data_IF_965615574904
#
_entry.id   IF_965615574904
#
_cell.length_a   1.000
_cell.length_b   1.000
_cell.length_c   1.000
_cell.angle_alpha   90.00
_cell.angle_beta   90.00
_cell.angle_gamma   90.00
#
_symmetry.space_group_name_H-M   'P 1'
#
loop_
_entity.id
_entity.type
_entity.pdbx_description
1 polymer ?
#
# COMPACT_ATOMS: atom_id res chain seq x y z
N UNK A 1 31.57 -25.95 45.18
CA UNK A 1 30.53 -26.38 43.89
C UNK A 1 29.74 -25.95 44.16
N UNK A 2 28.99 -24.72 43.79
CA UNK A 2 27.64 -23.90 44.11
C UNK A 2 26.91 -24.43 43.12
N UNK A 3 26.03 -24.86 42.33
CA UNK A 3 25.31 -25.11 41.31
C UNK A 3 24.09 -24.00 41.17
N UNK A 4 24.28 -22.48 40.94
CA UNK A 4 23.26 -22.06 40.31
C UNK A 4 22.40 -22.42 39.74
N UNK A 5 21.09 -23.07 39.63
CA UNK A 5 20.15 -23.83 39.01
C UNK A 5 19.19 -21.80 38.25
N UNK A 6 19.57 -21.64 36.74
CA UNK A 6 18.62 -20.64 36.52
C UNK A 6 16.99 -21.42 36.30
N UNK A 7 16.37 -20.78 37.01
CA UNK A 7 15.05 -21.48 37.13
C UNK A 7 14.30 -20.09 35.95
N UNK A 8 14.17 -20.45 34.53
CA UNK A 8 13.93 -19.80 33.38
C UNK A 8 12.32 -19.56 33.40
N UNK A 9 11.78 -18.60 33.90
CA UNK A 9 10.13 -18.05 34.08
C UNK A 9 9.59 -18.29 32.55
N UNK A 10 9.42 -19.49 32.11
CA UNK A 10 8.39 -19.14 31.44
C UNK A 10 7.12 -18.28 31.59
N UNK A 11 6.93 -17.35 31.11
CA UNK A 11 5.36 -16.32 31.06
C UNK A 11 5.10 -17.21 30.26
N UNK A 12 3.59 -17.65 30.26
CA UNK A 12 2.63 -18.58 29.13
C UNK A 12 2.28 -17.05 28.40
N UNK A 13 2.57 -17.26 26.95
CA UNK A 13 2.01 -16.32 25.83
C UNK A 13 0.19 -16.74 26.20
N UNK A 14 0.03 -15.42 26.30
CA UNK A 14 -1.80 -15.35 26.37
C UNK A 14 -1.84 -14.50 24.57
N UNK A 15 -2.42 -15.07 24.61
CA UNK A 15 -3.15 -14.90 22.88
C UNK A 15 -3.60 -13.52 23.01
N UNK A 16 -3.33 -12.40 22.54
CA UNK A 16 -4.22 -10.86 22.55
C UNK A 16 -5.59 -11.64 22.41
N UNK A 17 -6.66 -10.19 22.99
CA UNK A 17 -7.95 -10.76 22.95
C UNK A 17 -8.53 -10.43 21.10
N UNK A 18 -9.77 -11.25 20.75
CA UNK A 18 -10.16 -10.94 19.75
C UNK A 18 -10.26 -9.54 19.05
N UNK A 19 -9.78 -9.07 18.20
CA UNK A 19 -9.59 -7.34 17.50
C UNK A 19 -11.39 -7.29 17.20
N UNK A 20 -11.29 -5.75 17.62
CA UNK A 20 -13.07 -5.68 17.54
C UNK A 20 -13.47 -4.60 16.76
N UNK A 21 -14.03 -4.32 15.45
CA UNK A 21 -14.38 -3.18 14.91
C UNK A 21 -15.63 -2.87 14.12
N UNK A 22 -16.34 -1.41 14.17
CA UNK A 22 -17.24 -0.93 13.75
C UNK A 22 -17.34 -0.52 12.15
N UNK A 23 -17.90 -1.16 11.78
CA UNK A 23 -17.83 -0.61 10.33
C UNK A 23 -18.84 0.77 10.61
N UNK A 24 -18.26 1.77 9.64
CA UNK A 24 -19.27 2.77 9.00
C UNK A 24 -19.00 2.82 7.24
N UNK A 25 -20.28 2.59 6.63
CA UNK A 25 -20.10 3.03 4.76
C UNK A 25 -20.33 4.54 5.17
N UNK A 26 -18.86 5.04 4.04
CA UNK A 26 -19.09 6.39 3.89
C UNK A 26 -19.07 6.50 2.55
N UNK A 27 -19.15 5.93 1.47
CA UNK A 27 -20.08 5.86 0.37
C UNK A 27 -19.85 4.96 -0.50
N UNK A 28 -21.22 4.32 -0.97
CA UNK A 28 -22.12 3.61 -1.49
C UNK A 28 -22.13 3.19 -3.12
N UNK A 29 -21.79 4.27 -3.65
CA UNK A 29 -21.87 4.75 -4.99
C UNK A 29 -20.61 4.76 -5.75
N UNK A 30 -19.36 4.37 -5.33
CA UNK A 30 -18.41 4.00 -5.60
C UNK A 30 -18.04 3.19 -7.34
N UNK A 31 -17.79 3.80 -8.01
CA UNK A 31 -17.48 3.37 -9.58
C UNK A 31 -16.84 1.88 -9.50
N UNK A 32 -15.78 2.16 -9.25
CA UNK A 32 -14.86 1.01 -9.30
C UNK A 32 -13.89 0.96 -7.50
N UNK A 33 -13.26 2.48 -7.26
CA UNK A 33 -12.77 2.71 -5.89
C UNK A 33 -11.47 2.33 -5.72
N UNK A 34 -10.20 2.36 -6.93
CA UNK A 34 -9.13 1.87 -7.58
C UNK A 34 -7.83 2.24 -6.83
N UNK A 35 -7.78 3.14 -5.92
CA UNK A 35 -7.42 3.43 -4.78
C UNK A 35 -7.46 4.36 -4.24
N UNK A 36 -7.15 4.14 -2.58
CA UNK A 36 -7.10 4.72 -1.46
C UNK A 36 -5.88 5.64 -0.91
N UNK A 37 -5.90 6.87 -0.33
CA UNK A 37 -4.90 7.43 0.32
C UNK A 37 -5.82 8.13 1.40
N UNK A 38 -4.72 8.94 3.12
CA UNK A 38 -5.03 9.25 4.06
C UNK A 38 -4.47 10.76 3.76
N UNK A 39 -4.90 11.70 4.79
CA UNK A 39 -4.08 12.80 4.32
C UNK A 39 -5.17 13.78 4.82
N UNK A 40 -5.10 14.89 5.59
CA UNK A 40 -5.05 16.36 5.59
C UNK A 40 -5.24 17.01 4.51
N UNK A 41 -6.41 17.20 3.74
CA UNK A 41 -6.66 17.99 2.96
C UNK A 41 -6.84 19.85 3.05
N UNK A 42 -7.47 19.83 3.71
CA UNK A 42 -8.25 21.51 4.02
C UNK A 42 -7.10 21.84 5.38
N UNK A 43 -6.20 21.42 5.77
CA UNK A 43 -5.72 21.94 7.09
C UNK A 43 -6.15 22.12 8.37
N UNK A 44 -7.37 21.24 8.67
CA UNK A 44 -7.74 20.86 10.03
C UNK A 44 -7.44 20.12 10.94
N UNK A 45 -6.02 19.50 10.71
CA UNK A 45 -5.42 18.75 11.76
C UNK A 45 -5.96 17.21 11.42
N UNK A 46 -7.11 16.98 11.12
CA UNK A 46 -7.80 15.38 10.57
C UNK A 46 -7.11 15.12 9.37
N UNK A 47 -6.52 13.14 9.55
CA UNK A 47 -6.82 12.97 7.89
C UNK A 47 -7.85 12.45 7.48
N UNK A 48 -8.63 13.07 6.11
CA UNK A 48 -9.65 12.74 5.48
C UNK A 48 -9.26 11.75 4.55
N UNK A 49 -10.44 10.94 3.91
CA UNK A 49 -9.88 9.96 2.88
C UNK A 49 -10.15 10.85 1.54
N UNK A 50 -8.93 9.89 0.70
CA UNK A 50 -8.90 10.26 -0.84
C UNK A 50 -9.23 9.08 -1.77
N UNK A 51 -9.56 9.40 -2.95
CA UNK A 51 -9.96 8.13 -3.42
C UNK A 51 -9.86 8.35 -5.21
N UNK A 52 -9.11 7.68 -5.30
CA UNK A 52 -9.10 7.18 -7.23
C UNK A 52 -9.98 6.52 -7.92
N UNK A 53 -11.59 7.16 -7.97
CA UNK A 53 -12.77 6.66 -8.70
C UNK A 53 -12.32 6.56 -10.23
N UNK A 54 -13.65 5.83 -10.87
CA UNK A 54 -13.23 5.78 -12.00
C UNK A 54 -12.96 7.14 -12.84
N UNK A 55 -13.33 7.78 -12.83
CA UNK A 55 -13.35 9.10 -13.59
C UNK A 55 -13.02 10.06 -13.12
N UNK A 56 -13.25 10.39 -11.67
CA UNK A 56 -13.01 11.46 -10.61
C UNK A 56 -12.20 11.07 -9.67
N UNK A 57 -10.97 12.24 -9.20
CA UNK A 57 -10.61 12.12 -7.56
C UNK A 57 -11.22 12.65 -6.97
N UNK A 58 -11.68 12.33 -5.84
CA UNK A 58 -12.72 12.37 -4.33
C UNK A 58 -11.69 12.40 -3.36
N UNK A 59 -12.24 13.18 -2.49
CA UNK A 59 -12.38 13.47 -1.23
C UNK A 59 -13.16 13.54 -0.23
N UNK A 60 -13.60 12.49 1.36
CA UNK A 60 -14.15 12.42 2.45
C UNK A 60 -13.85 13.46 3.35
N UNK A 61 -14.07 14.77 3.37
CA UNK A 61 -13.71 15.48 4.56
C UNK A 61 -14.06 14.46 5.95
N UNK A 62 -13.40 14.58 7.01
CA UNK A 62 -13.23 13.83 8.20
C UNK A 62 -13.82 14.65 9.18
N UNK A 63 -14.61 14.24 9.79
CA UNK A 63 -15.88 14.70 10.13
C UNK A 63 -17.39 14.60 10.09
N UNK A 64 -17.87 15.44 8.67
CA UNK A 64 -18.77 15.31 7.94
C UNK A 64 -19.27 13.83 6.42
N UNK A 65 -17.65 13.47 6.21
CA UNK A 65 -17.63 12.76 5.23
C UNK A 65 -18.29 12.69 4.22
N UNK A 66 -18.65 14.29 3.98
CA UNK A 66 -19.80 14.73 2.28
C UNK A 66 -18.12 14.28 1.17
N UNK A 67 -18.51 13.98 0.31
CA UNK A 67 -17.73 13.56 -0.75
C UNK A 67 -17.88 15.04 -1.42
N UNK A 68 -16.02 15.08 -2.05
CA UNK A 68 -16.30 16.68 -2.89
C UNK A 68 -14.90 15.96 -4.04
N UNK A 69 -15.38 16.42 -5.09
CA UNK A 69 -14.47 16.31 -6.21
C UNK A 69 -13.42 16.95 -6.05
N UNK A 70 -12.22 16.22 -6.64
CA UNK A 70 -10.63 17.31 -6.85
C UNK A 70 -10.51 17.69 -8.15
N UNK A 71 -10.57 16.50 -8.94
CA UNK A 71 -10.40 15.87 -10.48
C UNK A 71 -11.63 15.59 -11.45
N UNK A 72 -11.57 15.50 -12.47
CA UNK A 72 -12.58 14.69 -12.70
C UNK A 72 -12.23 14.57 -14.25
N UNK A 73 -12.00 13.36 -15.07
CA UNK A 73 -11.90 13.66 -16.78
C UNK A 73 -10.75 13.48 -17.03
N UNK A 74 -9.74 13.00 -16.39
CA UNK A 74 -8.36 13.43 -16.71
C UNK A 74 -7.87 13.24 -17.97
N UNK A 75 -8.21 11.90 -17.89
CA UNK A 75 -8.09 11.20 -19.60
C UNK A 75 -8.97 10.26 -20.19
N UNK A 76 -9.17 9.44 -20.95
CA UNK A 76 -10.06 8.95 -21.97
C UNK A 76 -10.78 7.41 -21.06
N UNK A 77 -8.90 6.92 -20.25
CA UNK A 77 -9.53 5.60 -19.56
C UNK A 77 -9.36 6.19 -18.00
N UNK A 78 -10.13 5.27 -17.24
CA UNK A 78 -10.04 5.54 -15.83
C UNK A 78 -9.26 5.25 -15.34
N UNK A 79 -8.96 6.69 -13.86
CA UNK A 79 -7.73 6.72 -12.92
C UNK A 79 -7.84 5.45 -12.29
N UNK A 80 -6.38 4.90 -11.70
CA UNK A 80 -5.69 3.80 -11.42
C UNK A 80 -5.14 3.93 -10.27
N UNK A 81 -4.23 5.12 -9.46
CA UNK A 81 -3.67 5.06 -8.34
C UNK A 81 -3.82 6.45 -7.74
N UNK A 82 -3.43 6.42 -6.72
CA UNK A 82 -3.63 8.16 -5.88
C UNK A 82 -2.38 8.02 -4.25
N UNK A 83 -1.03 8.86 -4.41
CA UNK A 83 -0.82 9.28 -3.57
C UNK A 83 -0.99 10.80 -2.52
N UNK A 84 -0.96 10.79 -1.48
CA UNK A 84 -1.17 12.08 -0.87
C UNK A 84 -0.16 11.94 0.42
N UNK A 85 0.21 12.84 0.66
CA UNK A 85 1.79 13.45 1.64
C UNK A 85 1.57 14.79 2.15
N UNK A 86 1.67 15.18 2.89
CA UNK A 86 2.29 16.51 3.35
C UNK A 86 3.39 16.49 3.08
N UNK A 87 4.20 17.06 1.54
CA UNK A 87 5.59 16.78 1.38
C UNK A 87 6.40 18.18 1.42
N UNK A 88 5.63 18.97 1.60
CA UNK A 88 6.50 20.91 1.91
C UNK A 88 6.33 21.27 3.38
N UNK A 89 5.61 20.51 4.22
CA UNK A 89 5.50 20.79 5.72
C UNK A 89 4.12 21.89 6.22
N UNK A 90 3.33 21.95 5.05
CA UNK A 90 2.56 23.12 5.46
C UNK A 90 1.15 22.80 6.06
N UNK A 91 0.72 21.47 6.44
CA UNK A 91 -0.07 20.85 7.18
C UNK A 91 -1.00 20.44 6.24
N UNK A 92 -0.95 20.73 4.83
CA UNK A 92 -2.02 19.87 3.98
C UNK A 92 -1.04 18.66 2.97
N UNK A 93 -1.94 18.11 2.69
CA UNK A 93 -1.10 16.88 1.52
C UNK A 93 -1.22 17.23 -0.07
N UNK A 94 -0.23 17.11 -0.57
CA UNK A 94 -0.28 17.09 -2.01
C UNK A 94 -0.37 15.80 -2.37
N UNK A 95 -1.29 16.07 -3.48
CA UNK A 95 -1.60 14.70 -4.44
C UNK A 95 -0.86 14.61 -5.98
N UNK A 96 -0.62 13.73 -5.53
CA UNK A 96 -0.77 13.03 -7.43
C UNK A 96 -1.66 11.76 -7.57
N UNK A 97 -1.80 11.35 -9.11
CA UNK A 97 -2.79 10.06 -9.32
C UNK A 97 -2.13 9.77 -10.43
N UNK A 98 -2.44 8.72 -10.36
CA UNK A 98 -2.28 7.62 -11.63
C UNK A 98 -3.54 7.68 -12.76
N UNK A 99 -3.68 7.88 -14.19
CA UNK A 99 -4.69 8.08 -14.87
C UNK A 99 -4.65 7.19 -15.93
N UNK A 100 -5.13 7.41 -16.98
CA UNK A 100 -5.25 6.33 -18.54
C UNK A 100 -5.10 4.78 -17.91
N UNK A 101 -5.75 4.21 -17.24
CA UNK A 101 -5.49 2.77 -17.20
C UNK A 101 -6.16 2.25 -18.70
N UNK A 102 -4.78 1.29 -19.04
CA UNK A 102 -5.05 0.71 -20.23
C UNK A 102 -4.11 -0.62 -20.01
N UNK A 103 -4.17 -1.77 -19.12
CA UNK A 103 -3.02 -2.36 -18.88
C UNK A 103 -2.92 -3.58 -20.68
N UNK A 104 -3.57 -3.20 -21.78
CA UNK A 104 -3.19 -4.50 -22.64
C UNK A 104 -2.14 -3.16 -23.60
N UNK A 105 -1.92 -1.99 -23.18
CA UNK A 105 -1.43 -1.25 -24.32
C UNK A 105 -0.08 -0.71 -23.58
N UNK A 106 0.75 -1.52 -23.65
CA UNK A 106 2.32 -1.57 -23.19
C UNK A 106 3.14 -0.85 -23.86
N UNK A 107 2.97 -0.13 -25.27
CA UNK A 107 4.03 0.50 -25.91
C UNK A 107 3.62 1.96 -26.36
N UNK A 108 2.80 2.47 -26.25
CA UNK A 108 1.85 3.59 -26.72
C UNK A 108 1.27 4.78 -25.13
N UNK A 109 2.67 5.54 -24.68
CA UNK A 109 2.20 6.19 -23.55
C UNK A 109 1.21 7.42 -23.76
N UNK A 110 0.86 7.54 -24.65
CA UNK A 110 -0.36 8.26 -24.88
C UNK A 110 -1.63 7.93 -25.05
N UNK A 111 -1.38 6.06 -24.85
CA UNK A 111 -2.51 5.22 -25.06
C UNK A 111 -2.56 4.30 -24.11
N UNK A 112 -1.85 4.83 -22.55
CA UNK A 112 -1.47 3.90 -21.42
C UNK A 112 -0.68 4.23 -20.78
N UNK A 113 -1.52 4.77 -19.44
CA UNK A 113 -0.58 5.41 -18.35
C UNK A 113 -0.93 6.79 -18.46
N UNK A 114 -0.71 7.60 -17.35
CA UNK A 114 -0.70 8.94 -17.02
C UNK A 114 -0.01 9.52 -15.42
N UNK A 115 0.23 10.50 -15.43
CA UNK A 115 1.17 10.74 -13.45
C UNK A 115 0.44 12.49 -13.85
N UNK A 116 -0.30 12.80 -12.83
CA UNK A 116 -0.51 13.87 -12.62
C UNK A 116 0.10 14.56 -11.09
N UNK A 117 0.09 15.11 -10.67
CA UNK A 117 0.04 16.65 -9.79
C UNK A 117 -0.96 17.46 -9.50
N UNK A 118 -1.67 16.94 -8.62
CA UNK A 118 -2.56 18.16 -8.71
C UNK A 118 -2.37 19.00 -7.47
N UNK A 119 -2.22 20.29 -8.45
CA UNK A 119 -2.24 21.86 -7.38
C UNK A 119 -3.30 21.64 -6.72
N UNK A 120 -2.95 21.98 -5.37
CA UNK A 120 -3.77 22.59 -4.16
C UNK A 120 -4.80 24.08 -4.37
N UNK A 121 -5.61 24.65 -4.40
CA UNK A 121 -6.52 25.80 -4.64
C UNK A 121 -6.66 26.38 -3.56
N UNK A 122 -6.36 27.93 -3.45
CA UNK A 122 -6.99 28.03 -2.15
C UNK A 122 -8.11 27.80 -1.64
N UNK A 123 -8.76 27.28 -1.77
CA UNK A 123 -10.15 26.82 -1.12
C UNK A 123 -10.12 25.18 -1.48
N UNK A 124 -9.84 24.49 -0.92
CA UNK A 124 -9.58 22.50 -1.36
C UNK A 124 -11.04 22.24 -1.74
N UNK A 125 -12.16 22.60 -1.93
CA UNK A 125 -13.64 22.26 -2.29
C UNK A 125 -13.60 22.44 -3.96
N UNK A 126 -12.97 23.51 -3.79
CA UNK A 126 -12.48 23.51 -5.98
C UNK A 126 -11.76 22.71 -6.51
N UNK A 127 -12.29 22.46 -7.76
CA UNK A 127 -11.40 21.93 -8.86
C UNK A 127 -9.65 21.97 -8.68
N UNK A 128 -8.63 20.87 -8.26
CA UNK A 128 -7.33 20.86 -8.85
C UNK A 128 -6.96 21.03 -9.89
N UNK A 129 -5.64 22.01 -10.43
CA UNK A 129 -5.40 21.92 -11.64
C UNK A 129 -4.39 20.93 -11.72
N UNK A 130 -5.02 19.74 -12.37
CA UNK A 130 -4.08 18.98 -12.82
C UNK A 130 -2.76 18.91 -13.99
N UNK A 131 -1.47 18.83 -13.22
CA UNK A 131 -0.06 19.29 -14.01
C UNK A 131 0.49 17.58 -14.44
N UNK A 132 0.60 18.01 -15.88
CA UNK A 132 1.25 16.06 -16.06
C UNK A 132 2.41 16.18 -16.01
N UNK A 133 3.17 14.85 -15.22
CA UNK A 133 4.41 14.42 -15.17
C UNK A 133 4.91 13.37 -16.30
N UNK A 134 6.35 13.31 -16.95
CA UNK A 134 6.54 12.55 -17.65
C UNK A 134 6.18 10.69 -17.03
N UNK A 135 5.67 9.85 -17.72
CA UNK A 135 5.45 8.43 -17.57
C UNK A 135 5.83 7.48 -18.56
N UNK A 136 5.46 6.08 -17.88
CA UNK A 136 6.01 5.19 -18.70
C UNK A 136 4.32 4.68 -18.99
N UNK A 137 4.16 3.78 -19.87
CA UNK A 137 2.77 3.19 -19.97
C UNK A 137 2.21 2.72 -18.84
N UNK A 138 1.32 2.08 -18.60
CA UNK A 138 0.57 1.00 -17.52
C UNK A 138 1.01 1.33 -16.84
N UNK A 139 0.83 2.81 -15.96
CA UNK A 139 1.33 3.34 -14.69
C UNK A 139 0.37 2.09 -13.69
N UNK A 140 0.69 2.38 -12.37
CA UNK A 140 -0.58 1.15 -11.48
C UNK A 140 -0.27 1.75 -10.21
N UNK A 141 0.98 1.79 -9.78
CA UNK A 141 0.96 2.15 -8.35
C UNK A 141 1.98 3.31 -8.03
N UNK A 142 1.85 4.35 -6.99
CA UNK A 142 2.06 5.64 -6.70
C UNK A 142 2.21 5.71 -5.08
N UNK A 143 3.84 6.17 -4.13
CA UNK A 143 3.83 6.11 -2.85
C UNK A 143 4.30 7.19 -3.07
N UNK A 144 4.60 8.47 -2.17
CA UNK A 144 5.52 9.37 -1.63
C UNK A 144 6.60 8.86 -0.85
N UNK A 145 7.69 8.84 -1.08
CA UNK A 145 8.77 8.12 -0.51
C UNK A 145 9.55 9.71 0.50
N UNK A 146 10.24 9.85 1.57
CA UNK A 146 10.75 10.73 2.30
C UNK A 146 12.36 10.34 2.37
N UNK A 147 13.53 10.71 1.52
CA UNK A 147 14.93 10.36 1.76
C UNK A 147 15.47 10.44 3.27
N UNK A 148 16.25 9.79 3.51
CA UNK A 148 17.58 10.15 4.28
C UNK A 148 17.62 11.62 4.89
N UNK A 149 17.65 12.37 3.69
CA UNK A 149 17.79 14.07 3.53
C UNK A 149 16.92 14.26 3.73
N UNK A 150 15.65 14.06 3.54
CA UNK A 150 14.41 14.61 4.17
C UNK A 150 13.60 15.52 3.09
N UNK A 151 14.28 14.95 1.72
CA UNK A 151 13.71 15.67 0.16
C UNK A 151 12.93 14.48 -0.06
N UNK A 152 11.75 14.71 -0.56
CA UNK A 152 10.42 13.87 -0.97
C UNK A 152 10.72 13.11 -2.15
N UNK A 153 10.29 11.92 -2.69
CA UNK A 153 10.21 12.01 -4.28
C UNK A 153 8.98 11.17 -4.13
N UNK A 154 7.83 11.33 -5.54
CA UNK A 154 6.82 10.77 -5.90
C UNK A 154 7.77 9.43 -6.38
N UNK A 155 7.50 8.01 -5.70
CA UNK A 155 7.83 6.99 -6.67
C UNK A 155 6.77 6.13 -7.31
N UNK A 156 6.76 5.78 -8.79
CA UNK A 156 5.73 5.26 -9.90
C UNK A 156 6.00 3.75 -9.99
N UNK A 157 5.18 3.00 -10.13
CA UNK A 157 5.24 1.44 -10.46
C UNK A 157 4.90 1.12 -11.47
N UNK A 158 4.78 1.62 -12.80
CA UNK A 158 4.28 1.00 -13.89
C UNK A 158 3.87 -0.20 -13.69
N UNK A 159 3.04 -1.29 -14.32
CA UNK A 159 2.36 -2.70 -14.12
C UNK A 159 3.45 -3.59 -15.40
N UNK A 160 3.34 -2.95 -16.16
CA UNK A 160 4.30 -3.61 -17.42
C UNK A 160 5.89 -2.79 -17.96
N UNK A 161 6.56 -3.38 -18.26
CA UNK A 161 8.23 -2.50 -19.13
C UNK A 161 7.58 -2.26 -20.41
N UNK A 162 8.09 -1.45 -21.17
CA UNK A 162 7.52 -0.72 -22.37
C UNK A 162 7.65 -2.33 -23.25
N UNK A 163 6.71 -2.01 -24.38
CA UNK A 163 6.37 -3.76 -25.11
C UNK A 163 6.05 -4.70 -24.44
N UNK A 164 6.48 -4.93 -23.00
CA UNK A 164 6.46 -6.11 -22.87
C UNK A 164 4.59 -7.07 -22.86
N UNK A 165 4.83 -8.63 -22.86
CA UNK A 165 3.84 -8.54 -22.71
C UNK A 165 3.52 -10.28 -21.76
N UNK A 166 2.85 -9.86 -21.09
CA UNK A 166 2.32 -10.99 -20.10
C UNK A 166 3.91 -11.11 -19.23
N UNK A 167 5.08 -10.56 -19.19
CA UNK A 167 5.98 -10.39 -18.24
C UNK A 167 7.66 -11.08 -18.99
N UNK A 168 6.94 -10.56 -20.30
CA UNK A 168 8.22 -11.01 -21.36
C UNK A 168 8.64 -9.73 -22.03
N UNK A 169 9.75 -9.77 -22.30
CA UNK A 169 10.44 -7.73 -22.71
C UNK A 169 11.19 -7.38 -22.00
N UNK A 170 10.64 -5.86 -22.28
CA UNK A 170 11.75 -5.04 -21.41
C UNK A 170 11.12 -4.86 -20.03
N UNK A 171 12.73 -4.84 -19.26
CA UNK A 171 11.80 -4.83 -17.36
C UNK A 171 10.82 -3.06 -17.61
N UNK A 172 10.41 -3.29 -16.35
CA UNK A 172 9.25 -2.02 -15.29
C UNK A 172 10.60 -1.04 -15.27
N UNK A 173 10.11 0.16 -15.96
CA UNK A 173 11.15 1.29 -15.34
C UNK A 173 10.06 1.58 -13.78
N UNK A 174 10.72 1.77 -13.19
CA UNK A 174 10.29 2.15 -11.46
C UNK A 174 11.08 3.86 -11.62
N UNK A 175 9.92 4.93 -11.63
CA UNK A 175 10.26 6.18 -11.41
C UNK A 175 10.43 6.28 -10.65
N UNK A 176 11.28 7.62 -9.90
CA UNK A 176 10.88 8.57 -8.79
C UNK A 176 10.96 9.97 -9.51
N UNK A 177 10.36 10.81 -8.89
CA UNK A 177 10.42 12.52 -9.15
C UNK A 177 10.58 13.43 -8.43
N UNK A 178 11.56 14.01 -8.03
CA UNK A 178 11.98 14.84 -7.02
C UNK A 178 11.42 16.15 -6.60
N UNK A 179 10.39 15.82 -5.86
CA UNK A 179 9.46 17.01 -4.93
C UNK A 179 9.98 18.44 -5.76
N UNK A 180 9.49 19.17 -6.53
CA UNK A 180 9.81 20.84 -6.66
C UNK A 180 8.48 21.67 -6.12
N UNK A 181 8.77 22.50 -5.20
CA UNK A 181 7.89 23.53 -5.33
C UNK A 181 7.11 24.24 -5.92
N UNK A 182 7.88 24.49 -7.29
CA UNK A 182 7.71 25.13 -8.28
C UNK A 182 6.44 25.07 -9.03
N UNK A 183 5.87 23.52 -8.72
CA UNK A 183 4.96 23.06 -9.37
C UNK A 183 4.26 23.26 -10.66
N UNK A 184 5.46 23.69 -11.43
CA UNK A 184 5.77 23.51 -13.41
C UNK A 184 5.48 21.94 -14.00
N UNK A 185 5.72 21.01 -13.86
CA UNK A 185 5.62 19.50 -13.90
C UNK A 185 7.15 19.06 -14.51
N UNK A 186 7.87 19.89 -14.31
CA UNK A 186 9.22 19.67 -14.57
C UNK A 186 10.28 19.52 -13.65
N UNK A 187 9.77 17.94 -13.02
CA UNK A 187 10.66 17.56 -11.89
C UNK A 187 11.57 16.81 -12.77
N UNK A 188 12.72 16.55 -11.88
CA UNK A 188 13.68 15.66 -11.98
C UNK A 188 13.42 14.00 -11.74
N UNK A 189 13.51 13.81 -12.62
CA UNK A 189 13.33 12.57 -12.54
C UNK A 189 14.36 11.18 -12.79
N UNK A 190 14.15 10.17 -11.93
CA UNK A 190 15.43 9.07 -11.93
C UNK A 190 14.25 7.88 -11.97
N UNK A 191 15.60 6.80 -12.90
CA UNK A 191 14.78 5.33 -13.14
C UNK A 191 15.29 4.64 -12.04
N UNK A 192 14.52 4.28 -10.71
CA UNK A 192 15.21 3.57 -9.76
C UNK A 192 15.73 1.72 -10.15
N UNK A 193 14.74 1.32 -10.93
CA UNK A 193 15.40 0.11 -11.10
C UNK A 193 14.53 -0.61 -12.23
N UNK A 194 14.95 -1.21 -13.35
CA UNK A 194 14.49 -1.89 -14.28
C UNK A 194 14.68 -3.66 -14.37
N UNK A 195 14.84 -3.83 -13.76
CA UNK A 195 15.21 -5.52 -13.88
C UNK A 195 13.91 -6.42 -13.43
N UNK A 196 12.74 -6.06 -12.84
CA UNK A 196 11.53 -7.00 -13.01
C UNK A 196 10.90 -6.07 -14.09
N UNK A 197 10.04 -7.25 -14.85
CA UNK A 197 9.08 -7.95 -15.93
C UNK A 197 7.81 -7.06 -15.92
N UNK A 198 7.25 -7.62 -14.57
CA UNK A 198 5.58 -7.71 -14.33
C UNK A 198 5.79 -6.96 -13.23
N UNK A 199 5.20 -6.11 -12.20
CA UNK A 199 5.10 -5.68 -11.21
C UNK A 199 3.89 -5.29 -10.91
N UNK A 200 3.58 -5.40 -9.55
CA UNK A 200 1.77 -5.01 -8.81
C UNK A 200 2.03 -3.78 -7.61
N UNK A 201 2.50 -3.64 -6.70
CA UNK A 201 2.08 -3.22 -5.97
C UNK A 201 3.94 -3.62 -4.84
N UNK A 202 4.57 -1.95 -4.35
CA UNK A 202 5.78 -1.72 -3.30
C UNK A 202 5.25 -1.34 -2.03
N UNK A 203 6.23 -1.70 -1.16
CA UNK A 203 6.47 -0.53 0.12
C UNK A 203 7.90 -0.15 0.27
N UNK A 204 7.81 1.19 1.40
CA UNK A 204 9.10 1.61 1.36
C UNK A 204 9.22 1.33 2.85
N UNK A 205 10.27 0.90 3.09
CA UNK A 205 11.37 1.16 4.75
C UNK A 205 12.41 2.08 5.12
N UNK A 206 12.00 3.03 5.41
CA UNK A 206 12.40 4.36 5.94
C UNK A 206 14.10 3.21 6.65
N UNK A 207 15.55 4.18 6.44
CA UNK A 207 16.45 4.09 6.51
C UNK A 207 15.90 3.75 8.21
N UNK A 208 16.84 3.21 9.26
CA UNK A 208 16.78 2.77 10.98
C UNK A 208 18.66 2.69 10.89
N UNK A 209 18.58 2.52 12.21
CA UNK A 209 20.00 2.62 13.07
C UNK A 209 20.48 0.78 12.22
N UNK A 210 20.35 0.26 11.42
CA UNK A 210 20.64 -0.93 11.44
C UNK A 210 20.24 -1.32 9.77
N UNK A 211 19.49 -0.75 9.24
CA UNK A 211 19.22 -1.27 7.61
C UNK A 211 19.30 0.48 6.66
N UNK A 212 19.54 0.29 5.63
CA UNK A 212 19.23 1.06 4.32
C UNK A 212 17.66 1.41 4.21
N UNK A 213 17.63 2.34 3.72
CA UNK A 213 16.12 2.99 3.31
C UNK A 213 15.81 1.98 2.08
N UNK A 214 14.74 1.54 1.69
CA UNK A 214 14.15 0.71 0.34
C UNK A 214 13.33 0.50 -0.15
N UNK A 215 12.93 0.31 -1.33
CA UNK A 215 11.58 -0.58 -1.97
C UNK A 215 11.65 -1.54 -1.76
N UNK A 216 10.37 -2.64 -1.00
CA UNK A 216 10.32 -4.00 -1.58
C UNK A 216 9.41 -3.60 -2.40
N UNK A 217 9.37 -4.22 -3.45
CA UNK A 217 8.74 -4.49 -4.90
C UNK A 217 7.99 -6.03 -5.25
N UNK A 218 6.54 -5.84 -5.14
CA UNK A 218 6.02 -7.19 -5.44
C UNK A 218 5.86 -7.21 -7.36
N UNK A 219 5.93 -8.59 -7.67
CA UNK A 219 6.08 -8.69 -8.80
C UNK A 219 6.14 -10.08 -9.77
N UNK A 220 5.49 -10.26 -11.02
CA UNK A 220 5.84 -11.84 -10.79
C UNK A 220 7.19 -12.99 -10.73
N UNK A 221 8.40 -12.02 -10.99
CA UNK A 221 9.57 -12.83 -10.32
C UNK A 221 10.02 -12.69 -8.59
N UNK A 222 8.25 -12.44 -7.95
CA UNK A 222 8.55 -12.87 -6.41
C UNK A 222 8.68 -11.22 -6.10
N UNK A 223 9.30 -11.13 -5.02
CA UNK A 223 9.78 -9.60 -4.22
C UNK A 223 11.19 -9.41 -4.21
N UNK A 224 11.20 -8.26 -4.16
CA UNK A 224 12.49 -7.86 -4.75
C UNK A 224 13.03 -6.39 -3.27
N UNK A 225 13.99 -6.73 -3.40
CA UNK A 225 14.68 -5.39 -2.60
C UNK A 225 15.38 -3.92 -3.51
N UNK A 226 14.75 -2.87 -3.40
CA UNK A 226 15.71 -2.20 -4.40
C UNK A 226 16.43 -1.03 -3.13
N UNK A 227 17.84 -0.97 -3.00
CA UNK A 227 18.06 0.47 -2.17
C UNK A 227 18.36 1.54 -2.72
N UNK A 228 17.42 2.27 -1.81
CA UNK A 228 17.40 3.60 -2.72
C UNK A 228 18.20 4.94 -1.91
N UNK A 229 19.33 5.23 -2.31
CA UNK A 229 20.22 6.10 -2.06
C UNK A 229 19.96 7.17 -3.42
N UNK A 230 19.01 8.32 -3.44
CA UNK A 230 18.91 9.00 -4.08
C UNK A 230 19.76 10.06 -4.12
N UNK A 231 20.30 10.18 -3.60
CA UNK A 231 21.66 11.32 -3.87
C UNK A 231 22.53 10.78 -4.43
N UNK A 232 22.71 9.35 -5.20
CA UNK A 232 23.70 8.93 -5.60
C UNK A 232 23.58 8.67 -7.10
N UNK A 233 22.42 9.30 -7.59
CA UNK A 233 22.31 9.17 -9.32
C UNK A 233 22.42 7.44 -10.15
N UNK A 234 22.60 6.57 -9.51
CA UNK A 234 23.30 5.17 -9.94
C UNK A 234 21.26 4.47 -9.83
N UNK A 235 21.45 3.57 -10.98
CA UNK A 235 19.96 2.86 -10.86
C UNK A 235 20.06 1.96 -9.46
N UNK A 236 19.59 1.90 -8.58
CA UNK A 236 19.44 0.70 -7.77
C UNK A 236 19.77 -0.99 -8.33
N UNK A 237 20.35 -1.72 -7.57
CA UNK A 237 20.34 -2.74 -8.16
C UNK A 237 19.26 -3.69 -7.39
N UNK A 238 17.89 -3.87 -7.87
CA UNK A 238 17.30 -4.90 -7.25
C UNK A 238 17.54 -6.41 -7.00
N UNK A 239 17.91 -6.56 -5.97
CA UNK A 239 18.71 -7.64 -5.23
C UNK A 239 17.44 -8.53 -4.94
N UNK A 240 17.48 -9.88 -5.26
CA UNK A 240 16.08 -10.79 -5.06
C UNK A 240 16.28 -11.29 -3.26
N UNK A 241 15.28 -11.27 -2.79
CA UNK A 241 15.00 -12.17 -1.17
C UNK A 241 15.10 -12.98 -1.94
N UNK A 242 16.20 -13.89 -1.25
CA UNK A 242 16.44 -15.62 -1.19
C UNK A 242 14.85 -15.76 -0.52
N UNK A 243 14.47 -16.80 -1.34
CA UNK A 243 12.77 -18.05 -1.03
C UNK A 243 12.27 -16.91 -0.98
N UNK A 244 11.73 -15.82 -1.63
CA UNK A 244 10.80 -14.55 -1.80
C UNK A 244 10.62 -14.52 -3.65
N UNK A 245 11.23 -15.76 -4.21
CA UNK A 245 10.54 -16.15 -5.43
C UNK A 245 9.10 -16.50 -5.91
N UNK A 246 8.47 -16.61 -5.07
CA UNK A 246 6.95 -17.00 -5.55
C UNK A 246 6.19 -15.69 -6.41
N UNK A 247 5.90 -15.66 -7.17
CA UNK A 247 4.87 -14.15 -7.36
C UNK A 247 4.25 -13.78 -6.58
N UNK A 248 4.14 -12.31 -6.60
CA UNK A 248 3.62 -11.75 -5.66
C UNK A 248 2.82 -10.78 -6.06
N UNK A 249 1.52 -9.61 -5.47
CA UNK A 249 0.83 -8.83 -6.12
C UNK A 249 0.91 -7.74 -4.74
N UNK A 250 1.06 -8.22 -3.63
CA UNK A 250 0.87 -7.21 -2.70
C UNK A 250 2.25 -7.37 -1.67
N UNK A 251 2.64 -6.31 -1.31
CA UNK A 251 3.96 -6.81 -0.23
C UNK A 251 3.76 -5.50 1.06
N UNK A 252 4.16 -6.13 2.04
CA UNK A 252 3.52 -4.65 3.11
C UNK A 252 5.05 -5.34 4.58
N UNK A 253 6.06 -4.90 5.24
CA UNK A 253 6.79 -4.61 6.01
C UNK A 253 6.40 -4.31 7.15
N UNK A 254 6.02 -5.57 8.21
CA UNK A 254 5.64 -5.59 9.46
C UNK A 254 6.75 -5.98 10.68
N UNK A 255 6.33 -5.76 11.92
CA UNK A 255 7.36 -5.72 13.03
C UNK A 255 6.23 -6.68 13.79
N UNK A 256 7.53 -7.96 14.17
CA UNK A 256 6.78 -9.13 14.73
C UNK A 256 7.05 -8.77 16.02
N UNK A 257 8.27 -8.42 16.17
CA UNK A 257 8.64 -7.75 17.31
C UNK A 257 9.37 -6.71 17.82
N UNK A 258 10.17 -5.63 18.69
CA UNK A 258 10.79 -4.63 18.32
C UNK A 258 12.40 -4.70 17.56
N UNK A 259 12.68 -6.08 17.18
CA UNK A 259 13.86 -6.25 16.93
C UNK A 259 13.77 -7.12 15.73
N UNK A 260 12.76 -7.60 15.29
CA UNK A 260 12.80 -8.62 13.98
C UNK A 260 11.18 -8.47 13.36
N UNK A 261 11.51 -8.12 12.23
CA UNK A 261 10.94 -7.61 11.21
C UNK A 261 10.27 -9.18 10.40
N UNK A 262 8.92 -9.04 9.74
CA UNK A 262 8.44 -10.03 8.61
C UNK A 262 7.82 -9.23 7.20
N UNK A 263 8.28 -9.76 6.51
CA UNK A 263 7.17 -9.56 4.71
C UNK A 263 6.25 -10.21 4.49
N UNK A 264 4.74 -9.26 4.89
CA UNK A 264 3.61 -10.07 4.39
C UNK A 264 3.65 -9.61 2.62
N UNK A 265 2.81 -10.73 1.89
CA UNK A 265 2.67 -10.74 0.52
C UNK A 265 1.24 -11.30 0.19
N UNK A 266 0.59 -10.98 -0.63
CA UNK A 266 -0.28 -12.03 -1.18
C UNK A 266 -0.12 -12.61 -2.57
N UNK A 267 -0.37 -13.79 -2.85
CA UNK A 267 0.63 -15.04 -3.88
C UNK A 267 -0.11 -16.07 -4.07
N UNK A 268 0.17 -15.69 -5.74
CA UNK A 268 0.90 -15.17 -6.37
C UNK A 268 0.39 -13.70 -6.48
N UNK A 269 0.61 -13.15 -7.64
CA UNK A 269 -0.07 -12.09 -8.29
C UNK A 269 -1.46 -11.91 -8.46
N UNK A 270 -2.44 -10.92 -7.89
CA UNK A 270 -3.91 -11.54 -7.54
C UNK A 270 -4.26 -12.66 -7.08
N UNK A 271 -3.33 -13.43 -6.49
CA UNK A 271 -3.52 -14.94 -5.69
C UNK A 271 -4.59 -15.31 -4.52
N UNK A 272 -4.42 -16.18 -4.34
CA UNK A 272 -4.68 -16.79 -3.18
C UNK A 272 -4.55 -17.13 -1.53
N UNK A 273 -3.08 -17.10 -1.66
CA UNK A 273 -2.27 -17.22 -0.49
C UNK A 273 -2.03 -16.03 0.44
N UNK A 274 -2.72 -15.75 1.05
CA UNK A 274 -1.57 -14.67 2.58
C UNK A 274 -0.68 -14.96 2.91
N UNK A 275 0.54 -14.98 2.70
CA UNK A 275 1.76 -15.23 3.43
C UNK A 275 2.57 -14.09 4.10
N UNK A 276 3.58 -14.77 5.57
CA UNK A 276 4.30 -13.95 6.08
C UNK A 276 5.79 -14.40 5.69
N UNK A 277 7.18 -13.36 5.38
CA UNK A 277 8.40 -14.09 5.67
C UNK A 277 9.39 -13.20 6.54
N UNK A 278 9.91 -14.50 7.27
CA UNK A 278 11.02 -14.19 8.43
C UNK A 278 12.20 -14.19 7.46
N UNK A 279 13.18 -13.04 7.78
CA UNK A 279 14.42 -13.16 7.47
C UNK A 279 14.69 -13.64 8.13
N UNK A 280 15.70 -14.78 7.58
CA UNK A 280 16.70 -15.91 8.18
C UNK A 280 18.31 -15.87 7.19
N UNK A 281 19.38 -16.16 8.14
CA UNK A 281 20.49 -16.00 7.71
C UNK A 281 20.69 -16.57 6.49
N UNK A 282 19.86 -17.20 5.73
CA UNK A 282 20.52 -18.14 4.43
C UNK A 282 19.09 -18.21 3.52
N UNK A 283 17.82 -18.21 3.96
CA UNK A 283 16.64 -18.21 3.42
C UNK A 283 15.17 -17.63 3.67
N UNK A 284 14.51 -16.70 3.32
CA UNK A 284 13.59 -16.25 4.02
C UNK A 284 12.53 -17.60 4.25
N UNK A 285 12.06 -17.10 5.31
CA UNK A 285 10.89 -19.08 6.15
C UNK A 285 9.61 -18.34 6.12
N UNK A 286 8.94 -19.24 5.15
CA UNK A 286 7.76 -18.32 4.65
C UNK A 286 6.71 -19.37 5.76
N UNK A 287 5.78 -18.48 5.93
CA UNK A 287 4.62 -18.97 6.72
C UNK A 287 3.05 -18.71 6.15
N UNK A 288 2.47 -19.49 5.82
CA UNK A 288 1.25 -19.17 5.00
C UNK A 288 -0.01 -19.31 6.29
N UNK A 289 -0.62 -17.92 6.16
CA UNK A 289 -1.68 -17.34 6.93
C UNK A 289 -2.79 -18.18 6.26
N UNK A 290 -3.51 -17.67 5.28
CA UNK A 290 -4.31 -18.31 4.73
C UNK A 290 -4.22 -18.56 3.05
N UNK A 291 -4.86 -19.50 2.85
CA UNK A 291 -4.64 -20.02 0.89
C UNK A 291 -6.08 -19.81 0.47
N UNK A 292 -6.84 -19.42 0.54
CA UNK A 292 -8.41 -19.03 0.63
C UNK A 292 -9.01 -18.25 0.19
N UNK A 293 -8.15 -16.69 0.37
CA UNK A 293 -8.72 -15.54 -0.79
C UNK A 293 -8.68 -15.56 -1.69
N UNK A 294 -9.41 -14.72 -2.60
CA UNK A 294 -9.64 -15.58 -4.16
C UNK A 294 -8.99 -13.82 -4.67
N UNK A 295 -8.32 -13.92 -5.76
CA UNK A 295 -7.98 -12.15 -6.15
C UNK A 295 -7.57 -11.32 -5.07
N UNK A 296 -6.89 -11.65 -4.39
CA UNK A 296 -6.37 -11.12 -3.39
C UNK A 296 -5.37 -9.41 -3.83
N UNK A 297 -6.34 -8.28 -3.34
CA UNK A 297 -5.44 -7.26 -3.94
C UNK A 297 -5.36 -6.23 -2.89
N UNK A 298 -5.77 -6.01 -1.65
CA UNK A 298 -5.17 -5.23 -0.68
C UNK A 298 -4.80 -5.73 0.70
N UNK A 299 -3.53 -5.60 0.90
CA UNK A 299 -2.77 -5.59 1.99
C UNK A 299 -2.32 -4.94 3.13
N UNK A 300 -2.48 -4.69 4.37
CA UNK A 300 -1.92 -3.85 5.13
C UNK A 300 -1.47 -4.12 6.41
N UNK A 301 -0.72 -3.63 7.20
CA UNK A 301 0.02 -4.10 8.41
C UNK A 301 0.62 -3.08 9.31
N UNK A 302 -0.07 -3.32 10.49
CA UNK A 302 0.39 -2.38 11.74
C UNK A 302 -0.24 -3.02 12.89
N UNK A 303 0.43 -2.81 14.14
CA UNK A 303 -0.55 -2.54 15.76
C UNK A 303 -1.76 -2.61 16.20
N UNK A 304 -2.61 -3.30 15.44
CA UNK A 304 -4.20 -2.79 15.29
C UNK A 304 -4.55 -2.95 17.12
N UNK A 305 -3.67 -4.17 17.95
CA UNK A 305 -3.87 -4.45 19.22
C UNK A 305 -2.97 -3.76 20.39
N UNK A 306 -2.19 -2.72 19.96
CA UNK A 306 -1.23 -2.27 21.08
C UNK A 306 -0.49 -3.07 22.00
N UNK A 307 -0.21 -4.71 21.00
CA UNK A 307 0.72 -5.38 21.47
C UNK A 307 2.19 -5.33 21.28
N UNK A 308 3.08 -4.29 20.66
CA UNK A 308 4.30 -4.16 20.18
C UNK A 308 4.33 -5.05 19.16
N UNK A 309 3.75 -5.83 18.88
CA UNK A 309 3.94 -6.65 16.85
C UNK A 309 2.86 -6.34 16.42
N UNK A 310 2.70 -5.80 14.84
CA UNK A 310 1.73 -5.82 13.80
C UNK A 310 1.09 -7.06 13.88
N UNK A 311 -0.09 -6.76 13.31
CA UNK A 311 -1.29 -7.83 12.49
C UNK A 311 -1.09 -7.70 10.88
N UNK A 312 -1.89 -8.44 10.71
CA UNK A 312 -1.69 -8.34 8.74
C UNK A 312 -3.14 -8.35 8.57
N UNK A 313 -3.63 -7.25 8.07
CA UNK A 313 -4.92 -7.23 7.26
C UNK A 313 -5.11 -7.87 5.37
N UNK A 314 -6.07 -8.51 5.57
CA UNK A 314 -5.53 -8.64 3.82
C UNK A 314 -7.02 -9.12 3.51
N UNK A 315 -7.81 -8.02 2.29
CA UNK A 315 -8.43 -8.03 1.54
C UNK A 315 -8.72 -8.94 -0.06
N UNK A 316 -9.42 -9.15 -0.39
CA UNK A 316 -9.91 -9.74 -1.52
C UNK A 316 -11.15 -9.68 -2.86
N UNK A 317 -11.44 -9.44 -3.88
CA UNK A 317 -11.70 -9.11 -4.65
C UNK A 317 -12.69 -10.39 -5.15
N UNK A 318 -12.84 -12.11 -5.31
CA UNK A 318 -13.87 -12.58 -6.12
C UNK A 318 -14.05 -13.87 -4.54
N UNK A 319 -15.16 -14.23 -5.02
CA UNK A 319 -15.71 -14.99 -3.82
C UNK A 319 -14.85 -16.28 -3.32
N UNK A 320 -14.45 -16.30 -2.59
CA UNK A 320 -13.76 -17.89 -1.95
C UNK A 320 -14.45 -18.88 -2.09
N UNK A 321 -13.72 -19.97 -1.18
CA UNK A 321 -14.43 -20.82 -1.27
C UNK A 321 -15.64 -21.47 -0.80
N UNK A 322 -16.28 -20.26 0.24
CA UNK A 322 -17.28 -20.20 0.71
C UNK A 322 -18.42 -19.31 0.10
N UNK A 323 -17.76 -18.63 -1.13
CA UNK A 323 -19.00 -17.54 -1.82
C UNK A 323 -18.72 -16.32 -1.56
N UNK A 324 -17.57 -15.90 -0.48
CA UNK A 324 -17.39 -14.72 0.46
C UNK A 324 -16.77 -14.10 -0.37
N UNK A 325 -16.91 -12.80 -0.10
CA UNK A 325 -15.48 -11.78 -0.25
C UNK A 325 -15.48 -11.24 1.30
N UNK A 326 -14.10 -10.65 1.05
CA UNK A 326 -14.39 -9.39 2.64
C UNK A 326 -13.15 -8.90 2.85
N UNK A 327 -12.59 -8.81 4.47
CA UNK A 327 -11.65 -8.45 4.71
C UNK A 327 -11.05 -9.28 6.23
N UNK A 328 -10.14 -9.97 6.42
CA UNK A 328 -9.57 -10.66 7.40
C UNK A 328 -8.51 -9.58 8.41
N UNK A 329 -8.58 -9.44 9.41
CA UNK A 329 -7.06 -9.55 10.27
C UNK A 329 -6.58 -10.90 10.40
N UNK A 330 -5.19 -10.94 10.43
CA UNK A 330 -4.29 -12.13 10.75
C UNK A 330 -3.37 -11.83 12.14
N UNK A 331 -3.35 -12.44 13.50
CA UNK A 331 -2.87 -11.65 14.13
C UNK A 331 -2.33 -13.70 15.25
N UNK A 332 -0.46 -13.14 15.67
CA UNK A 332 0.05 -14.71 15.77
C UNK A 332 -0.34 -15.19 17.25
N UNK A 333 -0.07 -16.15 17.44
CA UNK A 333 -0.74 -16.60 18.81
C UNK A 333 0.39 -17.65 19.14
N UNK A 334 1.95 -17.31 18.99
CA UNK A 334 2.86 -17.61 19.52
C UNK A 334 4.20 -16.58 19.54
N UNK A 335 5.03 -17.08 20.49
CA UNK A 335 5.95 -15.99 20.24
C UNK A 335 7.07 -15.86 19.20
N UNK A 336 6.98 -16.57 18.22
CA UNK A 336 7.77 -17.03 17.33
C UNK A 336 7.45 -16.64 15.44
N UNK A 337 6.13 -16.45 16.28
CA UNK A 337 5.34 -15.91 14.66
C UNK A 337 5.26 -16.82 13.89
N UNK A 338 5.10 -18.09 14.25
CA UNK A 338 4.87 -19.80 13.53
C UNK A 338 2.92 -19.88 13.39
N UNK A 339 2.34 -19.33 14.09
CA UNK A 339 1.35 -19.97 14.32
C UNK A 339 0.49 -18.49 14.50
N UNK A 340 -0.77 -18.50 13.53
CA UNK A 340 -1.81 -17.45 13.06
C UNK A 340 -3.41 -17.48 13.34
N UNK A 341 -3.50 -17.53 13.49
CA UNK A 341 -5.27 -16.81 13.78
C UNK A 341 -6.25 -15.50 12.79
N UNK A 342 -7.20 -16.13 11.81
CA UNK A 342 -7.66 -15.17 11.46
C UNK A 342 -8.91 -14.81 12.50
N UNK A 343 -9.38 -13.30 11.78
CA UNK A 343 -10.67 -12.52 12.28
C UNK A 343 -11.35 -11.86 11.18
N UNK A 344 -12.55 -12.11 10.72
CA UNK A 344 -13.12 -11.27 10.27
C UNK A 344 -13.35 -9.82 10.69
N UNK A 345 -13.08 -9.26 9.70
CA UNK A 345 -13.26 -7.28 10.19
C UNK A 345 -14.95 -7.30 9.01
N UNK A 346 -14.86 -7.67 7.83
CA UNK A 346 -16.10 -7.48 6.79
C UNK A 346 -15.66 -8.87 6.13
N UNK A 347 -17.36 -9.64 6.55
CA UNK A 347 -17.50 -10.70 6.19
C UNK A 347 -18.82 -10.28 5.20
N UNK A 348 -18.24 -10.33 3.68
CA UNK A 348 -19.04 -10.42 2.38
C UNK A 348 -19.92 -8.95 2.05
N UNK A 349 -19.07 -7.77 2.70
CA UNK A 349 -19.38 -7.12 2.55
C UNK A 349 -18.67 -5.63 1.68
N UNK A 350 -17.55 -6.56 1.40
CA UNK A 350 -15.96 -5.70 0.88
C UNK A 350 -15.42 -6.57 -0.06
N UNK A 351 -16.28 -6.56 -1.45
CA UNK A 351 -14.76 -6.99 -2.77
C UNK A 351 -13.97 -5.64 -2.18
N UNK A 352 -12.68 -6.21 -1.83
CA UNK A 352 -11.44 -5.29 -1.67
C UNK A 352 -10.39 -4.90 -2.64
N UNK A 353 -10.41 -3.53 -3.10
CA UNK A 353 -10.10 -2.82 -4.01
C UNK A 353 -8.51 -2.80 -3.49
N UNK A 354 -8.72 -1.95 -2.53
CA UNK A 354 -7.50 -0.83 -2.01
C UNK A 354 -7.72 -0.84 -0.20
N UNK A 355 -6.85 -0.70 0.33
CA UNK A 355 -7.07 -0.60 1.72
C UNK A 355 -5.62 0.52 2.15
N UNK A 356 -6.07 1.37 3.14
CA UNK A 356 -5.26 2.09 4.15
C UNK A 356 -5.59 1.82 5.38
N UNK A 357 -4.51 2.36 6.58
CA UNK A 357 -4.83 2.60 8.02
C UNK A 357 -4.12 3.37 8.10
N UNK A 358 -4.84 4.39 9.24
CA UNK A 358 -4.42 5.31 9.83
C UNK A 358 -5.53 5.59 11.49
N UNK A 359 -4.73 6.03 11.94
CA UNK A 359 -6.02 6.39 13.30
C UNK A 359 -6.62 7.87 12.56
N UNK A 360 -7.52 7.94 12.40
CA UNK A 360 -8.49 8.55 11.82
C UNK A 360 -9.32 9.47 13.07
N UNK A 361 -9.59 9.03 14.21
CA UNK A 361 -10.41 9.39 15.02
C UNK A 361 -9.27 9.96 16.39
N UNK A 362 -8.05 9.89 16.37
CA UNK A 362 -7.10 10.93 17.52
C UNK A 362 -7.31 9.85 18.78
N UNK A 363 -7.57 8.78 18.76
CA UNK A 363 -7.55 7.55 19.78
C UNK A 363 -6.35 6.62 19.92
N UNK A 364 -5.60 7.06 19.05
CA UNK A 364 -4.21 6.03 19.43
C UNK A 364 -4.22 4.74 18.67
N UNK A 365 -5.46 4.78 18.01
CA UNK A 365 -5.55 3.27 17.50
C UNK A 365 -5.80 3.10 15.98
N UNK A 366 -5.03 2.33 15.33
CA UNK A 366 -4.88 2.35 13.75
C UNK A 366 -6.42 2.04 12.98
N UNK A 367 -7.46 2.79 12.57
CA UNK A 367 -8.58 2.75 12.02
C UNK A 367 -8.15 1.98 10.65
N UNK A 368 -9.21 1.07 10.21
CA UNK A 368 -8.95 0.67 8.24
C UNK A 368 -9.97 1.18 7.34
N UNK A 369 -9.41 1.78 6.31
CA UNK A 369 -10.24 2.41 5.38
C UNK A 369 -9.83 1.44 3.93
N UNK A 370 -11.37 1.15 3.73
CA UNK A 370 -11.40 0.18 2.34
C UNK A 370 -11.99 0.23 1.09
N UNK A 371 -12.16 0.42 0.03
CA UNK A 371 -12.56 0.42 -1.27
C UNK A 371 -13.13 -0.79 -1.58
N UNK A 372 -13.92 -1.12 -2.05
CA UNK A 372 -14.97 -2.33 -2.71
C UNK A 372 -14.70 -1.96 -3.94
N UNK A 373 -14.48 -3.03 -5.20
CA UNK A 373 -14.92 -2.92 -6.70
C UNK A 373 -15.97 -3.09 -6.71
N UNK A 374 -16.30 -4.61 -6.64
CA UNK A 374 -17.33 -5.37 -7.10
C UNK A 374 -19.04 -4.33 -6.34
N UNK A 375 -18.70 -4.35 -4.78
CA UNK A 375 -19.50 -3.95 -3.49
C UNK A 375 -20.05 -2.67 -3.79
N UNK A 376 -18.88 -1.74 -4.76
CA UNK A 376 -19.39 -0.43 -4.93
C UNK A 376 -19.19 0.70 -3.84
N UNK A 377 -18.10 0.24 -2.90
CA UNK A 377 -18.14 0.80 -1.59
C UNK A 377 -16.86 1.23 -0.91
N UNK A 378 -17.47 2.37 -0.09
CA UNK A 378 -15.99 2.81 0.62
C UNK A 378 -16.54 2.81 1.95
N UNK A 379 -15.55 2.23 2.98
CA UNK A 379 -16.01 1.68 4.07
C UNK A 379 -15.07 2.47 5.19
N UNK A 380 -15.20 3.07 6.21
CA UNK A 380 -14.32 2.93 7.45
C UNK A 380 -14.62 1.80 8.59
N UNK A 381 -13.57 1.02 8.96
CA UNK A 381 -13.58 0.17 10.49
C UNK A 381 -13.19 0.68 11.56
N UNK A 382 -13.66 0.77 12.01
CA UNK A 382 -13.24 1.62 13.54
C UNK A 382 -13.20 0.91 14.50
N UNK A 383 -11.22 0.96 14.78
CA UNK A 383 -10.85 0.12 15.75
C UNK A 383 -11.30 0.17 16.98
N UNK A 384 -12.12 -1.11 17.87
CA UNK A 384 -12.81 -0.42 18.97
C UNK A 384 -12.08 -1.20 19.70
N UNK A 385 -10.82 -2.30 19.71
CA UNK A 385 -10.02 -3.27 19.75
C UNK A 385 -9.93 -2.90 21.64
N UNK A 386 -10.18 -3.62 22.44
CA UNK A 386 -9.78 -3.03 24.34
C UNK A 386 -9.93 -2.16 24.70
N UNK A 387 -11.46 -1.68 24.26
CA UNK A 387 -12.51 -0.63 25.02
C UNK A 387 -13.26 -1.29 25.82
#
# INVERSE_FOLDING_TARGET
MLFIFFIQWWLPFFAPPAPQFREQVIDSAVSIGYGVSLGDVDGDGKPDILLADKKQIVWYRNGDWKRRVMAENLTEHDNVCIAAQDVNGDGKVEVAVGAQWNPSETSNAEQSGAVFFLKNPADPEQLWEPVRLPHEPTTHRMKWVKSATGQYYLVVLPLHGRGNKAGEGEGVKILAYEYQANENGQWKTYILDSAMHLTHNFDFEGANNEKQSGLYVAGKEGVRFIETDFLKQAEGKAAAIRGMDQGAGEVRVGNLTADKNFIATIEPMHGTAVVIYFEDDNNAKRVVLDNDVKEGHALAVADFLGVGSDQVVAGWRSPDKEGKVGVKLYMKTDADGMQWQSHWIDNNGMACEDIQVMDLNGDGKPDIVASGRATQNLKIYWNTSGQ
#
